data_IF_512083180641
#
_entry.id   IF_512083180641
#
_cell.length_a   1.000
_cell.length_b   1.000
_cell.length_c   1.000
_cell.angle_alpha   90.00
_cell.angle_beta   90.00
_cell.angle_gamma   90.00
#
_symmetry.space_group_name_H-M   'P 1'
#
loop_
_entity.id
_entity.type
_entity.pdbx_description
1 polymer ?
#
# COMPACT_ATOMS: atom_id res chain seq x y z
N UNK A 1 -16.55 5.17 -2.80
CA UNK A 1 -17.31 3.41 -1.84
C UNK A 1 -16.08 2.64 -2.46
N UNK A 2 -15.72 1.82 -1.29
CA UNK A 2 -14.32 1.04 -2.05
C UNK A 2 -14.99 0.11 -2.94
N UNK A 3 -14.26 -0.22 -4.01
CA UNK A 3 -14.45 -1.19 -4.69
C UNK A 3 -13.64 -2.62 -4.86
N UNK A 4 -12.71 -2.04 -4.34
CA UNK A 4 -11.75 -3.60 -4.40
C UNK A 4 -10.88 -3.10 -2.53
N UNK A 5 -10.74 -4.10 -1.95
CA UNK A 5 -10.00 -4.39 -1.07
C UNK A 5 -8.85 -4.72 -1.34
N UNK A 6 -7.96 -4.53 -0.96
CA UNK A 6 -6.10 -4.63 -1.10
C UNK A 6 -5.50 -5.42 0.49
N UNK A 7 -5.28 -6.84 0.76
CA UNK A 7 -5.51 -7.31 1.62
C UNK A 7 -3.47 -7.50 2.42
N UNK A 8 -3.52 -6.34 2.83
CA UNK A 8 -1.75 -6.15 3.37
C UNK A 8 -1.27 -5.11 1.69
N UNK A 9 -0.03 -4.56 1.90
CA UNK A 9 0.85 -3.99 1.50
C UNK A 9 2.49 -4.86 1.29
N UNK A 10 3.18 -5.15 0.32
CA UNK A 10 4.31 -5.73 0.21
C UNK A 10 4.64 -7.14 1.16
N UNK A 11 3.89 -8.42 1.28
CA UNK A 11 3.54 -8.73 2.78
C UNK A 11 4.86 -9.71 2.20
N UNK A 12 5.80 -9.87 1.34
CA UNK A 12 7.35 -10.51 0.77
C UNK A 12 8.32 -9.67 0.93
N UNK A 13 8.12 -8.58 1.40
CA UNK A 13 8.92 -7.96 1.87
C UNK A 13 9.08 -6.96 3.58
N UNK A 14 10.41 -7.51 3.71
CA UNK A 14 10.91 -7.55 4.98
C UNK A 14 10.61 -5.98 5.87
N UNK A 15 9.95 -5.19 5.11
CA UNK A 15 10.18 -3.86 5.54
C UNK A 15 8.32 -3.53 5.42
N UNK A 16 7.61 -4.53 5.16
CA UNK A 16 6.01 -5.05 5.80
C UNK A 16 5.51 -5.72 6.34
N UNK A 17 6.21 -7.15 5.97
CA UNK A 17 6.18 -8.13 7.33
C UNK A 17 7.26 -8.43 7.65
N UNK A 18 7.31 -9.32 9.21
CA UNK A 18 8.44 -9.53 9.66
C UNK A 18 8.78 -10.82 9.12
N UNK A 19 9.35 -11.85 8.62
CA UNK A 19 9.53 -13.18 8.30
C UNK A 19 10.66 -13.85 9.18
N UNK A 20 11.01 -13.17 10.29
CA UNK A 20 11.41 -13.72 11.08
C UNK A 20 10.43 -14.47 12.32
N UNK A 21 9.51 -13.51 12.22
CA UNK A 21 7.93 -13.94 13.12
C UNK A 21 7.13 -14.99 12.09
N UNK A 22 7.09 -15.05 10.62
CA UNK A 22 6.17 -15.42 10.04
C UNK A 22 7.50 -16.42 8.42
N UNK A 23 8.37 -16.76 9.08
CA UNK A 23 9.18 -17.44 7.52
C UNK A 23 8.73 -18.21 6.85
N UNK A 24 7.69 -18.84 6.82
CA UNK A 24 6.95 -19.23 5.22
C UNK A 24 5.29 -18.98 5.29
N UNK A 25 5.52 -17.55 5.68
CA UNK A 25 4.13 -17.13 5.55
C UNK A 25 2.83 -17.41 5.65
N UNK A 26 2.97 -18.55 6.63
CA UNK A 26 1.69 -19.19 7.31
C UNK A 26 0.80 -18.66 7.96
N UNK A 27 0.99 -17.89 8.51
CA UNK A 27 0.64 -16.69 9.30
C UNK A 27 -0.09 -15.17 8.35
N UNK A 28 0.51 -14.91 7.29
CA UNK A 28 0.15 -14.21 6.47
C UNK A 28 -0.84 -14.76 5.45
N UNK A 29 -0.78 -16.04 5.05
CA UNK A 29 -2.23 -16.42 4.43
C UNK A 29 -3.14 -16.79 5.49
N UNK A 30 -3.18 -17.28 6.43
CA UNK A 30 -3.87 -17.34 7.42
C UNK A 30 -4.95 -15.91 7.13
N UNK A 31 -3.92 -14.46 7.68
CA UNK A 31 -4.84 -13.43 7.90
C UNK A 31 -5.35 -13.29 6.32
N UNK A 32 -4.93 -13.32 5.63
CA UNK A 32 -5.78 -12.98 4.25
C UNK A 32 -6.62 -14.01 4.17
N UNK A 33 -6.82 -15.20 4.07
CA UNK A 33 -8.27 -16.27 4.22
C UNK A 33 -9.34 -15.53 5.15
N UNK A 34 -8.59 -15.36 6.48
CA UNK A 34 -10.07 -14.85 7.19
C UNK A 34 -10.61 -13.77 6.95
N UNK A 35 -9.75 -12.43 6.36
CA UNK A 35 -9.84 -11.17 6.13
C UNK A 35 -10.31 -11.16 4.55
N UNK A 36 -10.18 -12.01 4.04
CA UNK A 36 -11.18 -12.23 2.18
C UNK A 36 -12.47 -12.56 2.72
N UNK A 37 -12.45 -13.79 3.61
CA UNK A 37 -13.81 -14.57 3.79
C UNK A 37 -14.87 -13.43 4.10
N UNK A 38 -14.40 -12.82 5.65
CA UNK A 38 -15.07 -11.53 6.31
C UNK A 38 -15.51 -10.53 5.24
N UNK A 39 -14.58 -9.84 4.42
CA UNK A 39 -14.87 -8.99 3.33
C UNK A 39 -16.34 -9.91 2.45
N UNK A 40 -16.16 -10.72 1.97
CA UNK A 40 -16.99 -11.54 1.25
C UNK A 40 -18.30 -12.01 1.88
N UNK A 41 -18.11 -12.33 3.19
CA UNK A 41 -19.43 -12.57 3.93
C UNK A 41 -20.40 -11.01 3.68
N UNK A 42 -19.49 -9.91 4.14
CA UNK A 42 -20.05 -8.35 4.32
C UNK A 42 -20.59 -8.00 3.25
N UNK A 43 -19.85 -8.45 1.70
CA UNK A 43 -20.07 -7.74 0.37
C UNK A 43 -19.29 -8.16 -0.25
N UNK A 44 -19.85 -9.71 -1.46
CA UNK A 44 -19.26 -10.20 -2.24
C UNK A 44 -19.22 -9.80 -3.80
N UNK A 45 -19.77 -8.10 -3.97
CA UNK A 45 -19.05 -7.22 -4.86
C UNK A 45 -18.13 -6.48 -4.52
N UNK A 46 -17.19 -6.47 -3.60
CA UNK A 46 -16.01 -6.23 -3.63
C UNK A 46 -15.36 -7.13 -3.46
N UNK A 47 -13.74 -6.70 -4.75
CA UNK A 47 -12.90 -7.26 -5.17
C UNK A 47 -11.78 -7.23 -4.24
N UNK A 48 -11.61 -8.41 -3.72
CA UNK A 48 -10.78 -9.08 -2.82
C UNK A 48 -9.00 -9.14 -3.20
N UNK A 49 -7.98 -8.45 -3.40
CA UNK A 49 -6.62 -8.13 -3.61
C UNK A 49 -5.95 -9.03 -2.72
N UNK A 50 -5.37 -9.84 -3.27
CA UNK A 50 -3.45 -10.38 -2.83
C UNK A 50 -2.80 -8.78 -2.21
N UNK A 51 -1.79 -8.41 -1.67
CA UNK A 51 -1.45 -7.73 -1.10
C UNK A 51 -0.14 -7.17 -2.11
N UNK A 52 0.09 -6.48 -2.89
CA UNK A 52 0.97 -5.83 -3.71
C UNK A 52 2.59 -6.67 -3.70
N UNK A 53 2.59 -7.63 -4.61
CA UNK A 53 3.88 -7.95 -4.23
C UNK A 53 5.05 -7.67 -4.40
N UNK A 54 6.13 -7.34 -3.58
CA UNK A 54 7.52 -6.54 -3.87
C UNK A 54 8.98 -7.73 -3.05
N UNK A 55 9.76 -7.56 -3.94
CA UNK A 55 9.96 -7.70 -5.59
C UNK A 55 8.75 -9.22 -5.42
N UNK A 56 8.46 -8.91 -7.40
CA UNK A 56 7.88 -9.47 -8.07
C UNK A 56 8.60 -10.96 -7.89
N UNK A 57 7.94 -12.36 -7.47
CA UNK A 57 8.07 -13.67 -6.46
C UNK A 57 6.99 -14.43 -7.04
N UNK A 58 7.36 -15.17 -8.36
CA UNK A 58 6.26 -16.38 -8.56
C UNK A 58 6.36 -17.17 -7.52
N UNK A 59 7.79 -17.81 -6.98
CA UNK A 59 8.10 -18.92 -5.82
C UNK A 59 7.23 -18.20 -4.57
N UNK A 60 7.21 -17.15 -4.30
CA UNK A 60 6.03 -17.06 -3.25
C UNK A 60 5.04 -16.73 -3.10
N UNK A 61 4.49 -16.22 -4.42
CA UNK A 61 2.96 -16.62 -5.03
C UNK A 61 2.57 -18.15 -4.82
N UNK A 62 3.65 -19.12 -4.98
CA UNK A 62 3.39 -20.31 -5.23
C UNK A 62 3.18 -21.15 -4.06
N UNK A 63 4.03 -20.64 -2.59
CA UNK A 63 3.74 -20.77 -1.12
C UNK A 63 2.15 -20.12 -1.00
N UNK A 64 2.15 -18.88 -1.19
CA UNK A 64 0.16 -18.63 -0.97
C UNK A 64 -0.55 -19.26 -1.41
N UNK A 65 -0.29 -19.95 -2.78
CA UNK A 65 -1.72 -20.72 -3.04
C UNK A 65 -1.65 -22.06 -2.12
N UNK A 66 0.11 -22.55 -2.18
CA UNK A 66 -0.06 -23.65 -1.15
C UNK A 66 -0.34 -23.79 -0.05
N UNK A 67 -0.47 -22.22 0.88
CA UNK A 67 -1.69 -22.09 2.07
C UNK A 67 -2.80 -22.09 1.76
N UNK A 68 -3.48 -21.74 0.24
CA UNK A 68 -4.77 -21.62 0.35
C UNK A 68 -5.22 -19.85 0.58
N UNK A 69 -3.92 -18.97 0.47
CA UNK A 69 -4.80 -17.61 0.41
C UNK A 69 -5.01 -17.14 -0.81
N UNK A 70 -5.17 -18.15 -2.01
CA UNK A 70 -5.22 -17.51 -3.57
C UNK A 70 -6.76 -18.14 -3.32
N UNK A 71 -7.94 -19.01 -2.54
CA UNK A 71 -9.12 -19.01 -2.83
C UNK A 71 -9.45 -17.83 -2.13
N UNK A 72 -9.30 -17.08 -1.17
CA UNK A 72 -9.85 -16.40 -0.20
C UNK A 72 -9.74 -14.49 -1.54
N UNK A 73 -8.87 -15.01 -2.62
CA UNK A 73 -8.84 -13.54 -3.36
C UNK A 73 -9.70 -13.34 -4.64
N UNK A 74 -9.44 -12.38 -5.36
CA UNK A 74 -9.98 -12.55 -6.34
C UNK A 74 -9.18 -11.93 -7.61
N UNK A 75 -7.95 -11.32 -7.08
CA UNK A 75 -7.16 -10.70 -7.81
C UNK A 75 -5.63 -11.00 -7.08
N UNK A 76 -4.56 -11.03 -7.94
CA UNK A 76 -3.05 -10.88 -7.31
C UNK A 76 -2.13 -9.79 -7.55
N UNK A 77 -2.37 -8.90 -6.79
CA UNK A 77 -1.24 -7.62 -7.40
C UNK A 77 0.33 -7.59 -6.97
N UNK A 78 0.67 -6.61 -8.17
CA UNK A 78 2.24 -6.67 -8.11
C UNK A 78 2.92 -5.34 -7.53
N UNK A 79 3.96 -4.72 -7.24
CA UNK A 79 4.68 -3.51 -7.61
C UNK A 79 6.15 -3.42 -8.18
N UNK A 80 6.21 -2.55 -9.13
CA UNK A 80 7.23 -2.70 -9.71
C UNK A 80 7.49 -1.05 -9.61
N UNK A 81 9.07 -1.08 -9.63
CA UNK A 81 9.97 0.17 -9.28
C UNK A 81 11.15 -0.06 -10.76
N UNK A 82 10.91 0.29 -11.81
CA UNK A 82 11.85 -0.11 -12.71
C UNK A 82 13.02 0.82 -12.35
N UNK A 83 14.16 0.66 -13.09
CA UNK A 83 15.23 1.81 -12.88
C UNK A 83 15.42 2.46 -11.48
N UNK A 84 14.27 2.14 -10.27
CA UNK A 84 14.56 2.37 -9.07
C UNK A 84 14.88 1.57 -8.10
N UNK A 85 14.23 0.69 -7.47
CA UNK A 85 14.27 -0.49 -6.52
C UNK A 85 15.06 -1.69 -7.83
N UNK A 86 13.90 -1.99 -8.27
CA UNK A 86 13.97 -3.16 -9.23
C UNK A 86 15.18 -3.54 -10.16
N UNK A 87 15.98 -2.39 -10.06
CA UNK A 87 16.97 -2.65 -11.08
C UNK A 87 16.66 -3.50 -12.75
N UNK A 88 15.35 -3.52 -12.91
CA UNK A 88 15.03 -4.37 -14.14
C UNK A 88 14.61 -3.14 -15.31
N UNK A 89 14.88 -3.62 -16.32
CA UNK A 89 14.62 -2.35 -17.18
C UNK A 89 13.16 -2.47 -17.72
N UNK A 90 12.43 -1.09 -17.72
CA UNK A 90 11.16 -1.15 -18.14
C UNK A 90 10.67 -1.77 -19.16
N UNK A 91 11.37 -2.66 -20.44
CA UNK A 91 10.61 -3.49 -21.31
C UNK A 91 9.99 -4.60 -20.66
N UNK A 92 10.99 -5.14 -19.31
CA UNK A 92 10.45 -6.79 -18.58
C UNK A 92 9.26 -6.31 -18.28
N UNK A 93 8.62 -5.23 -18.18
CA UNK A 93 7.01 -5.80 -17.63
C UNK A 93 6.09 -6.77 -18.15
N UNK A 94 6.16 -6.82 -19.24
CA UNK A 94 5.27 -7.90 -19.88
C UNK A 94 5.49 -9.40 -19.08
N UNK A 95 7.16 -9.48 -19.22
CA UNK A 95 7.66 -10.86 -18.88
C UNK A 95 7.13 -11.04 -17.05
N UNK A 96 7.20 -9.95 -16.56
CA UNK A 96 6.97 -10.09 -15.08
C UNK A 96 5.74 -9.91 -14.61
N UNK A 97 4.76 -10.01 -15.49
CA UNK A 97 3.48 -9.89 -15.35
C UNK A 97 3.34 -11.58 -16.16
N UNK A 98 3.97 -12.31 -17.03
CA UNK A 98 3.85 -13.63 -17.47
C UNK A 98 4.56 -14.66 -16.13
N UNK A 99 5.50 -14.32 -15.48
CA UNK A 99 6.16 -15.00 -14.41
C UNK A 99 4.78 -15.03 -13.40
N UNK A 100 4.02 -14.09 -13.06
CA UNK A 100 3.06 -14.31 -12.28
C UNK A 100 1.71 -14.94 -12.41
N UNK A 101 1.49 -14.81 -14.25
CA UNK A 101 0.13 -15.72 -14.56
C UNK A 101 0.31 -17.57 -14.91
N UNK A 102 1.87 -17.33 -14.84
CA UNK A 102 2.34 -18.98 -14.77
C UNK A 102 2.16 -19.66 -13.94
N UNK A 103 1.81 -18.82 -12.61
CA UNK A 103 1.44 -19.67 -11.55
C UNK A 103 -0.06 -19.82 -10.54
N UNK A 104 -0.61 -18.59 -11.36
CA UNK A 104 -2.04 -18.46 -11.10
C UNK A 104 -3.20 -17.85 -12.21
N UNK A 105 -4.54 -18.42 -12.62
CA UNK A 105 -5.06 -17.91 -13.68
C UNK A 105 -6.13 -16.79 -13.07
N UNK A 106 -5.60 -15.89 -11.81
CA UNK A 106 -6.36 -14.87 -11.36
C UNK A 106 -5.68 -13.99 -11.92
N UNK A 107 -6.46 -12.62 -12.54
CA UNK A 107 -6.40 -11.34 -13.01
C UNK A 107 -5.06 -10.76 -12.16
N UNK A 108 -3.86 -9.87 -12.77
CA UNK A 108 -3.00 -9.62 -11.99
C UNK A 108 -2.75 -7.96 -12.15
N UNK A 109 -2.99 -7.26 -11.22
CA UNK A 109 -2.87 -6.10 -11.10
C UNK A 109 -1.70 -5.04 -10.68
N UNK A 110 -1.14 -4.43 -11.34
CA UNK A 110 0.27 -3.22 -11.30
C UNK A 110 -0.47 -2.15 -10.00
N UNK A 111 -0.15 -2.67 -8.86
CA UNK A 111 -1.19 -1.28 -8.17
C UNK A 111 0.09 -0.61 -7.20
N UNK A 112 0.97 -0.66 -7.63
CA UNK A 112 2.52 0.48 -7.96
C UNK A 112 3.32 0.34 -8.69
N UNK A 113 3.18 1.52 -9.34
CA UNK A 113 4.33 1.54 -10.51
C UNK A 113 4.59 3.08 -10.30
N UNK A 114 6.23 3.51 -10.56
CA UNK A 114 6.83 4.70 -10.76
C UNK A 114 7.90 4.24 -10.72
N UNK A 115 8.72 5.63 -11.78
CA UNK A 115 9.69 6.15 -12.13
C UNK A 115 10.20 7.41 -11.59
N UNK A 116 11.03 7.57 -10.99
CA UNK A 116 11.77 8.49 -10.27
C UNK A 116 11.85 9.69 -11.47
N UNK A 117 11.93 11.28 -11.27
CA UNK A 117 12.75 12.17 -11.48
C UNK A 117 13.59 12.98 -11.12
N UNK A 118 14.30 11.95 -9.90
CA UNK A 118 15.66 12.44 -9.34
C UNK A 118 16.39 12.35 -10.26
N UNK A 119 17.36 13.63 -10.50
CA UNK A 119 18.22 13.93 -11.56
C UNK A 119 18.03 14.17 -13.08
N UNK A 120 16.72 14.02 -13.44
CA UNK A 120 15.87 14.01 -15.13
C UNK A 120 14.80 13.84 -14.51
N UNK A 121 13.87 14.97 -15.11
CA UNK A 121 12.59 14.62 -15.05
C UNK A 121 11.75 14.13 -16.35
N UNK A 122 12.27 14.41 -17.12
CA UNK A 122 12.35 13.41 -18.58
C UNK A 122 12.13 11.96 -18.77
N UNK A 123 13.18 11.33 -17.60
CA UNK A 123 13.06 10.47 -17.31
C UNK A 123 11.87 9.55 -16.81
N UNK A 124 11.20 10.66 -15.84
CA UNK A 124 9.82 10.11 -15.25
C UNK A 124 8.49 10.36 -16.50
N UNK A 125 8.80 11.10 -17.36
CA UNK A 125 8.35 10.87 -18.47
C UNK A 125 7.96 9.99 -19.06
N UNK A 126 9.05 10.34 -19.86
CA UNK A 126 9.44 8.68 -20.73
C UNK A 126 8.92 7.18 -20.03
N UNK A 127 9.55 7.49 -18.68
CA UNK A 127 8.82 5.74 -17.71
C UNK A 127 7.22 5.83 -17.72
N UNK A 128 6.74 7.15 -17.44
CA UNK A 128 5.29 6.82 -17.53
C UNK A 128 4.73 6.56 -18.98
N UNK A 129 5.42 7.11 -20.17
CA UNK A 129 4.47 6.92 -21.08
C UNK A 129 5.15 5.26 -21.66
N UNK A 130 6.01 4.96 -21.44
CA UNK A 130 6.74 3.63 -21.40
C UNK A 130 5.76 2.29 -20.51
N UNK A 131 5.74 2.58 -19.44
CA UNK A 131 4.75 1.77 -18.43
C UNK A 131 3.59 1.76 -19.30
N UNK A 132 2.86 2.91 -19.62
CA UNK A 132 1.20 2.47 -19.93
C UNK A 132 1.13 1.96 -21.29
N UNK A 133 2.35 2.21 -22.01
CA UNK A 133 2.37 1.32 -23.54
C UNK A 133 1.88 -0.21 -23.38
N UNK A 134 3.05 -0.54 -22.23
CA UNK A 134 3.38 -1.66 -21.98
C UNK A 134 2.53 -2.46 -21.43
N UNK A 135 1.94 -2.22 -20.45
CA UNK A 135 0.54 -2.96 -19.46
C UNK A 135 -0.68 -2.66 -20.25
N UNK A 136 -0.72 -1.83 -21.00
CA UNK A 136 -1.88 -1.61 -22.04
C UNK A 136 -1.66 -2.78 -22.56
N UNK A 137 -3.82 -3.61 -21.63
CA UNK A 137 -4.28 -4.79 -22.54
C UNK A 137 -3.20 -6.27 -21.55
N UNK A 138 -1.84 -6.13 -20.76
CA UNK A 138 -1.22 -6.75 -20.03
C UNK A 138 -2.20 -7.17 -18.35
N UNK A 139 -2.38 -5.59 -17.88
CA UNK A 139 -2.71 -5.53 -16.36
C UNK A 139 -4.20 -5.08 -16.89
N UNK A 140 -5.13 -5.62 -15.98
CA UNK A 140 -6.59 -4.73 -16.03
C UNK A 140 -6.59 -3.30 -15.34
N UNK A 141 -5.37 -3.40 -14.30
CA UNK A 141 -5.15 -1.98 -13.80
C UNK A 141 -3.80 -1.89 -12.86
N UNK A 142 -3.87 -0.69 -13.18
CA UNK A 142 -2.57 -0.17 -13.35
C UNK A 142 -2.47 1.07 -12.08
N UNK A 143 -1.47 1.31 -11.17
CA UNK A 143 -1.74 2.25 -10.57
C UNK A 143 -0.55 3.28 -10.22
N UNK A 144 -0.42 4.40 -10.57
CA UNK A 144 1.05 4.92 -10.62
C UNK A 144 1.12 6.10 -9.01
N UNK A 145 2.77 5.66 -8.99
CA UNK A 145 2.98 6.17 -7.52
C UNK A 145 4.14 7.15 -7.83
N UNK A 146 3.43 8.67 -7.38
CA UNK A 146 2.68 9.04 -6.55
C UNK A 146 1.97 10.41 -7.31
N UNK A 147 0.75 10.72 -6.62
CA UNK A 147 0.55 11.79 -6.75
C UNK A 147 1.44 13.41 -6.44
N UNK A 148 1.84 13.35 -4.94
CA UNK A 148 2.74 13.91 -4.55
C UNK A 148 4.35 13.67 -4.32
N UNK A 149 5.40 14.09 -4.40
CA UNK A 149 6.89 13.77 -3.75
C UNK A 149 6.69 13.77 -2.69
N UNK A 150 7.59 13.08 -2.05
CA UNK A 150 7.39 13.00 -0.18
C UNK A 150 8.67 14.13 0.38
N UNK A 151 7.98 14.60 1.14
CA UNK A 151 9.09 15.90 1.66
C UNK A 151 9.98 15.14 2.35
N UNK A 152 11.07 16.51 1.93
CA UNK A 152 12.50 15.76 2.50
C UNK A 152 12.50 15.35 4.44
N UNK A 153 11.61 15.87 4.85
CA UNK A 153 11.52 15.41 6.25
C UNK A 153 11.01 14.57 6.50
N UNK A 154 10.40 13.90 5.52
CA UNK A 154 9.29 12.25 5.57
C UNK A 154 10.75 11.30 6.52
N UNK A 155 10.41 10.85 7.07
CA UNK A 155 11.24 9.53 8.20
C UNK A 155 10.43 7.87 7.10
N UNK A 156 11.17 7.16 6.70
CA UNK A 156 10.79 5.82 6.93
C UNK A 156 10.07 5.33 7.69
N UNK A 157 8.85 5.09 8.55
CA UNK A 157 8.56 4.64 9.71
C UNK A 157 8.10 2.59 9.67
N UNK A 158 9.09 2.27 8.50
CA UNK A 158 9.31 1.12 8.30
C UNK A 158 10.47 0.58 9.09
N UNK A 159 10.71 -0.50 10.04
CA UNK A 159 11.59 -0.90 10.73
C UNK A 159 13.28 -1.33 9.96
N UNK A 160 12.86 -1.71 8.65
CA UNK A 160 14.20 -1.83 7.78
C UNK A 160 14.08 -0.27 6.93
N UNK A 161 15.33 -0.11 6.58
CA UNK A 161 15.64 0.74 5.20
C UNK A 161 15.17 -0.29 4.09
N UNK A 162 14.60 0.44 3.37
CA UNK A 162 13.93 -0.46 1.92
C UNK A 162 15.07 -0.29 1.27
N UNK A 163 15.79 1.00 1.01
CA UNK A 163 16.91 1.03 -0.30
C UNK A 163 17.95 1.89 0.65
N UNK A 164 19.48 1.73 -0.12
CA UNK A 164 20.27 2.64 0.37
C UNK A 164 21.25 3.70 -0.42
N UNK A 165 22.25 4.24 -0.34
CA UNK A 165 22.57 5.53 -1.56
C UNK A 165 21.25 5.94 -2.10
N UNK A 166 21.38 6.69 -4.02
CA UNK A 166 20.75 6.89 -4.90
C UNK A 166 19.36 5.90 -4.79
N UNK A 167 19.27 5.12 -4.69
CA UNK A 167 17.91 4.75 -4.81
C UNK A 167 16.92 5.20 -3.52
N UNK A 168 17.63 5.31 -2.04
CA UNK A 168 16.92 6.30 -1.01
C UNK A 168 16.03 7.43 -1.09
N UNK A 169 17.64 8.11 -2.34
CA UNK A 169 16.85 9.75 -2.16
C UNK A 169 15.81 9.69 -3.24
N UNK A 170 15.84 8.24 -4.36
CA UNK A 170 14.66 8.76 -5.89
C UNK A 170 13.42 8.59 -5.42
N UNK A 171 12.91 7.57 -3.79
CA UNK A 171 11.61 7.95 -3.53
C UNK A 171 11.14 8.84 -3.42
N UNK A 172 11.86 9.76 -2.63
CA UNK A 172 11.27 11.68 -2.58
C UNK A 172 11.04 11.88 -4.06
N UNK A 173 11.51 11.42 -4.99
CA UNK A 173 10.73 12.21 -6.56
C UNK A 173 9.67 11.31 -7.52
N UNK A 174 9.35 10.51 -6.98
CA UNK A 174 8.63 9.61 -7.60
C UNK A 174 7.05 10.15 -8.00
N UNK A 175 6.55 11.41 -7.24
CA UNK A 175 5.52 12.12 -7.33
C UNK A 175 5.21 12.84 -8.65
N UNK A 176 4.25 13.09 -9.17
CA UNK A 176 3.90 13.96 -10.48
C UNK A 176 3.74 15.73 -9.77
N UNK A 177 3.92 16.09 -8.85
CA UNK A 177 4.05 17.76 -8.14
C UNK A 177 4.91 17.29 -7.42
N UNK A 178 5.86 18.28 -7.17
CA UNK A 178 6.82 18.88 -6.45
C UNK A 178 6.19 18.59 -4.94
N UNK A 179 6.94 18.77 -3.92
CA UNK A 179 7.26 18.90 -2.21
C UNK A 179 6.33 20.55 -2.30
N UNK A 180 6.54 21.62 -2.77
CA UNK A 180 6.16 23.00 -3.02
C UNK A 180 4.96 23.04 -4.08
N UNK A 181 4.58 21.95 -4.43
CA UNK A 181 2.98 22.19 -5.24
C UNK A 181 3.02 22.38 -6.95
N UNK A 182 4.51 22.67 -7.22
CA UNK A 182 4.66 22.91 -8.29
C UNK A 182 5.01 21.33 -9.41
N UNK A 183 3.84 21.86 -10.68
CA UNK A 183 3.36 20.27 -11.41
C UNK A 183 5.01 20.01 -12.33
N UNK A 184 4.74 18.28 -12.03
CA UNK A 184 6.44 18.08 -13.23
C UNK A 184 5.49 17.80 -14.37
N UNK A 185 6.62 18.15 -15.36
CA UNK A 185 6.65 17.08 -16.71
C UNK A 185 4.89 16.42 -16.66
N UNK A 186 5.70 15.18 -16.05
CA UNK A 186 4.90 14.21 -16.27
C UNK A 186 3.91 14.23 -15.94
N UNK A 187 3.18 14.86 -15.16
CA UNK A 187 1.60 15.45 -15.13
C UNK A 187 0.59 15.33 -15.90
N UNK A 188 1.34 16.61 -17.12
CA UNK A 188 0.50 16.32 -18.35
C UNK A 188 0.47 14.77 -18.97
N UNK A 189 1.60 14.53 -19.11
CA UNK A 189 2.05 12.63 -19.68
C UNK A 189 0.60 11.83 -18.67
N UNK A 190 0.45 11.82 -17.72
CA UNK A 190 -0.43 11.13 -16.71
C UNK A 190 -1.91 11.70 -17.05
N UNK A 191 -2.08 13.02 -17.30
CA UNK A 191 -3.40 13.45 -17.91
C UNK A 191 -4.22 12.54 -19.24
N UNK A 192 -2.82 12.63 -20.27
CA UNK A 192 -3.21 11.71 -21.24
C UNK A 192 -3.61 9.72 -20.93
N UNK A 193 -3.21 9.45 -19.66
CA UNK A 193 -3.44 8.14 -19.65
C UNK A 193 -4.10 8.06 -18.08
N UNK A 194 -4.54 9.26 -17.66
CA UNK A 194 -5.84 9.36 -16.64
C UNK A 194 -6.92 8.41 -16.04
N UNK A 195 -7.58 8.08 -17.57
CA UNK A 195 -8.58 7.48 -17.73
C UNK A 195 -8.21 5.88 -17.55
N UNK A 196 -7.16 5.01 -18.12
CA UNK A 196 -6.58 4.12 -18.12
C UNK A 196 -5.71 3.36 -16.61
N UNK A 197 -4.88 4.74 -15.96
CA UNK A 197 -3.97 4.24 -15.39
C UNK A 197 -4.67 5.32 -14.07
N UNK A 198 -4.48 4.53 -12.90
CA UNK A 198 -4.98 4.83 -11.54
C UNK A 198 -4.23 5.95 -11.18
N UNK A 199 -4.04 6.41 -9.79
CA UNK A 199 -2.87 7.13 -9.08
C UNK A 199 -3.54 6.20 -7.67
N UNK A 200 -2.23 5.98 -6.84
CA UNK A 200 -1.61 5.69 -5.79
C UNK A 200 -1.24 6.93 -5.07
N UNK A 201 -1.78 7.69 -3.95
CA UNK A 201 -1.72 8.16 -2.91
C UNK A 201 -1.82 7.44 -1.66
N UNK A 202 -0.82 7.45 -0.95
CA UNK A 202 -1.57 6.83 0.72
C UNK A 202 -1.45 8.30 1.64
N UNK A 203 -2.67 8.90 2.01
CA UNK A 203 -2.66 9.71 2.80
C UNK A 203 -2.62 9.18 4.60
N UNK A 204 -1.51 10.14 5.27
CA UNK A 204 -1.42 10.02 6.65
C UNK A 204 -2.30 10.09 7.26
N UNK A 205 -2.38 9.79 8.62
CA UNK A 205 -3.24 10.61 9.64
C UNK A 205 -3.54 11.51 9.87
N UNK A 206 -4.61 12.72 9.05
CA UNK A 206 -5.11 13.72 9.65
C UNK A 206 -3.97 14.45 8.06
N UNK A 207 -4.15 14.05 7.08
CA UNK A 207 -3.04 14.41 5.62
C UNK A 207 -4.01 15.97 5.41
N UNK A 208 -2.78 17.28 5.46
CA UNK A 208 -3.25 18.25 4.94
C UNK A 208 -3.60 18.54 3.84
N UNK A 209 -3.00 17.37 2.83
CA UNK A 209 -3.19 17.46 1.31
C UNK A 209 -4.50 16.78 0.67
N UNK A 210 -5.24 15.96 1.65
CA UNK A 210 -6.37 14.92 0.92
C UNK A 210 -7.46 16.28 0.27
N UNK A 211 -7.83 17.27 0.09
CA UNK A 211 -8.46 18.61 -0.46
C UNK A 211 -7.89 18.79 -1.58
N UNK A 212 -6.80 18.75 -1.41
CA UNK A 212 -5.55 19.28 -2.29
C UNK A 212 -5.40 18.31 -3.49
N UNK A 213 -5.29 16.84 -2.72
CA UNK A 213 -5.35 15.86 -4.27
C UNK A 213 -6.88 15.27 -4.34
N UNK A 214 -7.37 15.76 -3.98
CA UNK A 214 -8.92 15.36 -4.73
C UNK A 214 -8.77 16.35 -5.57
N UNK A 215 -8.73 17.99 -5.30
CA UNK A 215 -8.47 18.59 -6.42
C UNK A 215 -8.07 18.49 -7.90
N UNK A 216 -6.96 17.64 -7.39
CA UNK A 216 -5.79 17.22 -8.80
C UNK A 216 -6.29 16.15 -9.45
N UNK A 217 -7.01 15.83 -9.10
CA UNK A 217 -7.22 13.88 -9.48
C UNK A 217 -8.75 14.38 -10.76
N UNK A 218 -9.02 15.02 -9.95
CA UNK A 218 -10.81 15.80 -10.70
C UNK A 218 -10.40 16.62 -12.06
N UNK A 219 -9.43 17.12 -11.84
CA UNK A 219 -8.60 17.92 -12.91
C UNK A 219 -7.48 17.51 -13.89
N UNK A 220 -7.50 16.42 -13.73
CA UNK A 220 -6.83 15.84 -14.31
C UNK A 220 -7.39 14.42 -15.15
N UNK A 221 -8.68 14.27 -14.44
CA UNK A 221 -10.12 13.19 -15.05
C UNK A 221 -9.64 11.87 -14.19
N UNK A 222 -8.96 11.29 -13.74
CA UNK A 222 -8.23 10.82 -12.57
C UNK A 222 -9.80 9.79 -12.01
N UNK A 223 -9.77 8.38 -12.52
CA UNK A 223 -11.00 7.46 -12.27
C UNK A 223 -10.89 6.67 -11.09
N UNK A 224 -9.94 6.00 -11.00
CA UNK A 224 -9.46 5.16 -9.68
C UNK A 224 -8.06 5.69 -8.67
N UNK A 225 -8.45 5.46 -7.39
CA UNK A 225 -7.74 5.40 -6.61
C UNK A 225 -7.20 4.57 -5.64
N UNK A 226 -5.79 3.97 -5.50
CA UNK A 226 -5.20 3.22 -4.46
C UNK A 226 -5.09 4.55 -3.47
N UNK A 227 -5.56 3.89 -2.09
CA UNK A 227 -5.27 4.19 -0.76
C UNK A 227 -4.96 3.63 0.34
N UNK A 228 -5.01 3.78 1.68
CA UNK A 228 -4.58 3.42 2.86
C UNK A 228 -5.77 3.75 3.98
N UNK A 229 -6.41 2.45 4.19
CA UNK A 229 -6.90 2.40 6.05
C UNK A 229 -5.70 1.57 6.92
N UNK A 230 -5.12 2.05 7.59
CA UNK A 230 -4.23 1.57 8.80
C UNK A 230 -4.73 1.09 9.37
N UNK A 231 -5.02 -0.32 9.83
CA UNK A 231 -5.25 -0.78 11.17
C UNK A 231 -4.82 -0.03 12.59
N UNK A 232 -3.18 -0.28 12.36
CA UNK A 232 -2.86 -0.09 12.96
C UNK A 232 -3.45 1.53 13.75
N UNK A 233 -3.69 2.57 12.35
CA UNK A 233 -4.23 4.06 13.07
C UNK A 233 -5.96 4.02 13.69
N UNK A 234 -6.38 2.59 13.38
CA UNK A 234 -7.79 2.65 13.89
C UNK A 234 -7.82 2.93 15.15
N UNK A 235 -6.53 2.70 16.23
CA UNK A 235 -6.82 2.93 17.74
C UNK A 235 -6.02 4.23 18.07
N UNK A 236 -6.22 4.98 16.50
CA UNK A 236 -5.68 6.82 17.65
C UNK A 236 -7.01 7.32 18.21
N UNK A 237 -6.68 8.65 18.66
CA UNK A 237 -7.90 9.05 18.86
C UNK A 237 -8.71 9.91 17.29
N UNK A 238 -9.88 9.78 17.51
CA UNK A 238 -10.52 10.48 16.08
C UNK A 238 -10.39 9.52 14.76
N UNK A 239 -9.70 8.42 15.11
CA UNK A 239 -9.52 7.77 13.57
C UNK A 239 -10.69 7.26 12.95
N UNK A 240 -12.02 6.88 13.58
CA UNK A 240 -13.06 7.10 12.64
C UNK A 240 -13.47 8.19 11.83
N UNK A 241 -13.40 9.58 12.19
CA UNK A 241 -14.08 10.86 11.96
C UNK A 241 -12.72 11.07 10.73
N UNK A 242 -11.49 10.48 10.64
CA UNK A 242 -10.47 10.83 9.92
C UNK A 242 -10.88 9.84 8.35
N UNK A 243 -10.74 8.47 8.86
CA UNK A 243 -11.42 7.54 8.20
C UNK A 243 -12.84 8.02 7.34
N UNK A 244 -13.67 8.72 8.15
CA UNK A 244 -15.16 8.82 7.43
C UNK A 244 -14.84 10.25 6.64
N UNK A 245 -13.61 10.88 6.63
CA UNK A 245 -13.35 11.94 6.12
C UNK A 245 -12.62 11.49 4.77
N UNK A 246 -11.91 10.97 5.04
CA UNK A 246 -11.20 10.19 3.34
C UNK A 246 -12.10 9.67 2.90
N UNK A 247 -12.48 8.70 3.16
CA UNK A 247 -13.65 8.17 2.23
C UNK A 247 -14.16 9.13 1.84
N UNK A 248 -15.36 10.09 2.41
CA UNK A 248 -16.13 11.03 1.80
C UNK A 248 -15.43 11.72 0.94
N UNK A 249 -14.66 12.09 1.08
CA UNK A 249 -14.05 13.35 -0.02
C UNK A 249 -12.67 12.38 -1.42
N UNK A 250 -12.89 11.12 -1.03
CA UNK A 250 -12.68 10.28 -2.56
C UNK A 250 -14.01 9.74 -2.96
N UNK A 251 -15.31 9.74 -2.33
CA UNK A 251 -16.97 9.33 -2.77
C UNK A 251 -16.73 9.10 -4.17
N UNK A 252 -16.63 10.46 -5.09
CA UNK A 252 -16.60 10.27 -6.14
C UNK A 252 -15.14 9.67 -7.41
N UNK A 253 -14.61 8.34 -6.50
CA UNK A 253 -13.70 7.73 -6.95
C UNK A 253 -13.49 6.24 -6.95
N UNK A 254 -13.46 5.86 -8.00
CA UNK A 254 -13.52 3.79 -8.02
C UNK A 254 -12.08 3.84 -6.87
N UNK A 255 -12.49 3.80 -5.59
CA UNK A 255 -11.47 3.69 -4.36
C UNK A 255 -10.91 2.08 -4.33
N UNK A 256 -9.81 1.33 -4.36
CA UNK A 256 -8.86 0.19 -3.89
C UNK A 256 -8.21 0.79 -2.66
N UNK A 257 -8.47 0.33 -1.46
CA UNK A 257 -8.08 0.65 -0.21
C UNK A 257 -7.31 -0.49 0.10
N UNK A 258 -5.91 -0.46 0.65
CA UNK A 258 -5.12 -1.47 1.20
C UNK A 258 -5.54 -1.32 2.90
N UNK A 259 -5.99 -2.89 3.29
CA UNK A 259 -5.64 -2.54 4.97
C UNK A 259 -4.34 -3.46 5.21
N UNK A 260 -3.56 -2.88 6.11
CA UNK A 260 -2.38 -3.18 6.02
C UNK A 260 -2.01 -2.16 7.74
N UNK A 261 -1.05 -3.35 8.39
CA UNK A 261 0.15 -2.88 9.52
C UNK A 261 -1.10 -3.09 10.73
N UNK A 262 -0.28 -3.93 11.70
CA UNK A 262 -0.74 -4.61 12.60
C UNK A 262 -0.63 -3.48 14.34
N UNK A 263 -1.74 -3.13 14.79
CA UNK A 263 -1.05 -2.16 15.81
C UNK A 263 -0.31 -3.21 16.66
N UNK A 264 0.24 -2.26 17.53
CA UNK A 264 1.63 -3.19 18.07
C UNK A 264 1.14 -4.00 19.44
N UNK A 265 0.42 -3.30 19.94
CA UNK A 265 -0.43 -4.12 21.29
C UNK A 265 -1.13 -5.69 20.63
N UNK A 266 -1.30 -6.01 19.74
CA UNK A 266 -1.86 -6.95 18.92
C UNK A 266 -0.80 -7.74 18.12
N UNK A 267 0.16 -7.14 17.66
CA UNK A 267 1.72 -8.08 17.17
C UNK A 267 1.97 -9.12 18.13
N UNK A 268 2.17 -10.04 17.41
CA UNK A 268 3.51 -11.16 17.99
C UNK A 268 5.04 -10.51 18.85
N UNK A 269 5.45 -9.54 18.06
CA UNK A 269 5.86 -8.64 18.75
C UNK A 269 5.49 -6.92 18.11
N UNK A 270 6.47 -6.13 19.16
CA UNK A 270 5.37 -4.83 19.45
C UNK A 270 6.07 -3.82 17.96
N UNK A 271 5.48 -3.70 17.08
CA UNK A 271 6.11 -3.43 15.58
C UNK A 271 4.99 -3.72 14.76
N UNK A 272 4.52 -2.71 13.96
CA UNK A 272 3.37 -2.84 12.91
C UNK A 272 3.49 -3.76 11.92
N UNK A 273 4.86 -4.18 11.14
CA UNK A 273 5.15 -5.13 10.52
C UNK A 273 4.75 -6.91 10.97
N UNK A 274 4.47 -6.82 12.89
CA UNK A 274 4.48 -7.87 12.97
C UNK A 274 3.19 -8.38 12.47
N UNK A 275 3.23 -10.22 12.66
CA UNK A 275 1.72 -10.59 12.43
C UNK A 275 0.87 -10.64 13.82
N UNK A 276 -0.29 -10.44 13.35
CA UNK A 276 -1.17 -10.65 14.76
C UNK A 276 -1.27 -11.42 15.44
N UNK A 277 -1.12 -11.50 16.80
CA UNK A 277 -1.31 -12.64 17.76
C UNK A 277 -2.89 -13.58 16.92
N UNK A 278 -3.62 -12.45 16.92
CA UNK A 278 -5.34 -13.54 16.63
C UNK A 278 -5.24 -12.84 15.23
N UNK A 279 -5.26 -13.83 13.89
CA UNK A 279 -5.74 -13.42 12.69
C UNK A 279 -7.04 -12.54 12.54
N UNK A 280 -7.78 -13.19 13.29
CA UNK A 280 -8.89 -12.81 13.65
C UNK A 280 -9.85 -11.49 13.61
N UNK A 281 -8.88 -10.72 14.78
CA UNK A 281 -8.63 -9.34 14.81
C UNK A 281 -8.71 -8.77 13.38
N UNK A 282 -7.41 -8.90 12.66
CA UNK A 282 -7.86 -8.25 11.33
C UNK A 282 -8.81 -8.36 10.72
N UNK A 283 -9.08 -9.56 10.58
CA UNK A 283 -10.70 -10.42 9.88
C UNK A 283 -11.77 -8.98 9.94
N UNK A 284 -11.78 -9.10 11.46
CA UNK A 284 -13.10 -8.23 11.81
C UNK A 284 -12.56 -6.26 11.87
N UNK A 285 -11.76 -5.94 11.53
CA UNK A 285 -11.28 -4.82 11.05
C UNK A 285 -11.54 -4.77 9.83
N UNK A 286 -11.41 -5.66 8.82
CA UNK A 286 -11.34 -5.34 7.57
C UNK A 286 -13.19 -5.99 7.05
N UNK A 287 -13.75 -6.44 7.87
CA UNK A 287 -15.52 -6.85 8.28
C UNK A 287 -16.13 -5.40 8.41
N UNK A 288 -14.98 -4.89 9.41
CA UNK A 288 -16.01 -3.26 9.83
C UNK A 288 -15.88 -2.49 8.57
N UNK A 289 -14.71 -2.08 8.35
CA UNK A 289 -14.20 -1.04 7.16
C UNK A 289 -15.33 -1.40 6.26
N UNK A 290 -15.77 -2.62 5.58
CA UNK A 290 -16.45 -2.67 4.28
C UNK A 290 -17.54 -2.51 4.66
N UNK A 291 -18.43 -2.83 6.25
CA UNK A 291 -19.36 -2.49 6.91
C UNK A 291 -19.89 -1.54 6.13
N UNK A 292 -19.18 -0.34 6.69
CA UNK A 292 -19.06 1.14 7.13
C UNK A 292 -19.07 2.25 5.68
N UNK A 293 -17.95 1.58 4.46
CA UNK A 293 -18.04 2.19 3.24
C UNK A 293 -18.18 1.51 2.39
N UNK A 294 -18.65 0.26 2.62
CA UNK A 294 -18.83 -0.68 0.97
C UNK A 294 -20.08 -1.97 1.82
N UNK A 295 -21.27 -1.03 2.13
CA UNK A 295 -22.21 -1.84 2.70
C UNK A 295 -23.06 -2.89 1.49
N UNK A 296 -23.17 -4.03 1.28
CA UNK A 296 -24.13 -5.06 0.17
C UNK A 296 -24.85 -3.76 -0.20
N UNK A 297 -25.89 -3.10 0.47
CA UNK A 297 -27.24 -2.47 0.95
C UNK A 297 -27.01 -1.20 1.02
N UNK A 298 -28.16 -0.52 1.49
CA UNK A 298 -28.21 0.88 1.05
C UNK A 298 -27.53 1.59 2.86
N UNK A 299 -27.87 0.63 3.60
CA UNK A 299 -27.05 1.14 4.78
C UNK A 299 -26.03 0.01 5.56
N UNK A 300 -25.35 0.36 5.95
CA UNK A 300 -24.18 -0.58 7.16
C UNK A 300 -25.33 -1.36 7.80
N UNK A 301 -24.71 -2.58 7.71
CA UNK A 301 -25.71 -3.54 8.88
C UNK A 301 -25.02 -3.24 10.45
N UNK A 302 -24.43 -2.25 10.58
CA UNK A 302 -23.79 -1.69 11.90
C UNK A 302 -22.96 -3.00 12.88
N UNK A 303 -21.97 -3.20 12.32
CA UNK A 303 -21.10 -3.79 13.04
C UNK A 303 -20.00 -3.21 13.84
N UNK A 304 -20.03 -3.02 15.05
CA UNK A 304 -19.12 -2.29 15.94
C UNK A 304 -18.01 -2.72 15.84
N UNK A 305 -17.74 -1.04 15.60
CA UNK A 305 -15.67 -1.04 15.54
C UNK A 305 -15.16 -2.44 16.48
N UNK A 306 -13.94 -2.90 16.26
CA UNK A 306 -13.38 -3.76 17.23
C UNK A 306 -13.03 -3.03 18.46
N UNK A 307 -13.75 -3.77 20.03
CA UNK A 307 -13.29 -3.13 21.13
C UNK A 307 -11.83 -3.25 21.59
N UNK A 308 -11.62 -1.70 21.35
CA UNK A 308 -10.44 -0.70 22.01
C UNK A 308 -9.57 -1.89 23.25
N UNK A 309 -9.02 -2.60 23.06
CA UNK A 309 -8.46 -2.79 24.15
C UNK A 309 -8.10 -1.63 25.24
N UNK A 310 -7.99 -2.22 27.06
CA UNK A 310 -7.81 -0.94 27.45
C UNK A 310 -6.30 -0.31 27.23
N UNK A 311 -6.37 0.85 27.16
CA UNK A 311 -5.11 1.41 26.31
C UNK A 311 -3.79 0.99 27.23
N UNK A 312 -3.04 0.33 27.05
CA UNK A 312 -1.70 0.16 28.08
C UNK A 312 -1.40 1.57 28.40
N UNK A 313 -0.30 1.47 29.71
CA UNK A 313 -0.05 3.02 30.10
C UNK A 313 0.90 3.27 29.09
N UNK A 314 0.97 5.15 28.81
CA UNK A 314 1.76 5.55 28.07
C UNK A 314 3.37 5.18 27.57
N UNK A 315 4.01 4.45 26.96
CA UNK A 315 4.90 4.58 26.97
C UNK A 315 5.37 5.82 26.15
N UNK A 316 6.42 6.25 26.84
CA UNK A 316 6.74 7.75 26.75
C UNK A 316 6.95 7.54 25.02
N UNK A 317 6.18 8.76 24.34
CA UNK A 317 6.76 9.12 23.32
C UNK A 317 8.47 9.26 22.75
N UNK A 318 8.57 8.34 21.63
CA UNK A 318 9.82 7.46 21.15
C UNK A 318 9.97 9.45 20.57
N UNK A 319 10.99 10.03 20.34
CA UNK A 319 11.22 11.21 19.80
C UNK A 319 12.21 10.37 18.74
N UNK A 320 12.17 11.55 17.71
CA UNK A 320 12.50 10.93 16.42
C UNK A 320 14.21 11.11 16.61
N UNK A 321 14.56 11.57 17.98
CA UNK A 321 16.16 11.00 18.14
C UNK A 321 16.60 9.56 18.95
N UNK A 322 16.04 9.01 19.06
CA UNK A 322 15.80 7.96 19.96
C UNK A 322 16.47 6.59 18.46
N UNK A 323 16.15 6.79 17.48
CA UNK A 323 16.22 5.80 16.15
C UNK A 323 18.14 6.03 15.70
N UNK A 324 18.62 6.91 16.26
CA UNK A 324 20.13 7.03 15.96
C UNK A 324 21.19 6.88 16.99
N UNK A 325 20.62 6.54 17.90
CA UNK A 325 20.66 6.45 19.59
C UNK A 325 22.05 4.98 18.86
N UNK A 326 21.31 3.69 18.78
CA UNK A 326 21.98 2.78 18.44
C UNK A 326 23.35 2.49 17.43
N UNK A 327 23.01 3.51 16.47
CA UNK A 327 23.87 4.05 15.62
C UNK A 327 25.16 4.78 16.39
N UNK A 328 25.27 5.81 16.76
CA UNK A 328 26.23 6.36 17.41
C UNK A 328 26.78 5.73 18.66
N UNK A 329 25.87 4.56 19.29
CA UNK A 329 26.92 3.60 19.88
C UNK A 329 27.71 3.21 19.43
N UNK A 330 27.39 2.27 18.67
CA UNK A 330 28.19 1.75 17.48
C UNK A 330 29.24 2.35 17.14
N UNK A 331 28.97 3.52 16.77
CA UNK A 331 30.22 4.32 16.03
C UNK A 331 31.12 4.25 17.15
N UNK A 332 30.92 5.17 18.49
CA UNK A 332 31.51 5.17 19.72
C UNK A 332 32.11 3.82 20.06
N UNK A 333 31.72 2.90 20.09
CA UNK A 333 32.33 1.55 20.34
C UNK A 333 33.46 0.84 19.13
N UNK A 334 33.45 1.47 18.21
CA UNK A 334 34.44 1.12 16.45
C UNK A 334 35.05 2.34 17.36
N UNK A 335 35.29 3.90 17.81
CA UNK A 335 36.49 4.33 18.21
C UNK A 335 37.31 4.48 19.22
N UNK A 336 37.19 3.77 19.86
CA UNK A 336 37.46 3.65 21.08
C UNK A 336 38.37 1.70 20.96
#
# INVERSE_FOLDING_TARGET
MIEAAMLWNEPNNKSHWDPALDPDWQRFAEHVVRAGDAIHAINPAVTRVLGGMSPIDPHWLGKMEGHGALDAVDVVAVHGFPLDWNLWPLSAWPDKIAEITAVTDKPVWVTEVGVSSFGAEEVQVFGLERTASLLKGVAPRVFWYSLFDLPMSWGAETRHREAEGSSYYRHFYLGLIREDGTPKPALETYAQHAADIGLMQWFHFHDPRLDEAVAWMKRLGTRRIRTGLSWADSFRPNAVDWFDRQMEALADFDVTVTFCFTPEHLGVAPHHTSPARDPQQFADFCAWMIDRYAPAGATSTGIAAPETPPVPPRVPELTPLDFNRDERLAAERSAA
#
